data_IF_266666467868
#
_entry.id   IF_266666467868
#
_cell.length_a   1.000
_cell.length_b   1.000
_cell.length_c   1.000
_cell.angle_alpha   90.00
_cell.angle_beta   90.00
_cell.angle_gamma   90.00
#
_symmetry.space_group_name_H-M   'P 1'
#
loop_
_entity.id
_entity.type
_entity.pdbx_description
1 polymer ?
#
# COMPACT_ATOMS: atom_id res chain seq x y z
N UNK A 1 -15.07 -5.96 -1.07
CA UNK A 1 -15.51 -4.35 -1.03
C UNK A 1 -16.80 -3.95 -1.84
N UNK A 2 -17.63 -3.08 -1.21
CA UNK A 2 -18.31 -2.75 -1.89
C UNK A 2 -18.49 -1.90 -3.06
N UNK A 3 -17.70 -1.28 -3.78
CA UNK A 3 -17.10 -0.59 -4.74
C UNK A 3 -16.11 -0.96 -5.81
N UNK A 4 -16.76 -2.57 -5.94
CA UNK A 4 -16.62 -3.08 -7.19
C UNK A 4 -14.74 -3.96 -7.23
N UNK A 5 -14.50 -4.25 -8.63
CA UNK A 5 -12.83 -4.53 -8.58
C UNK A 5 -12.27 -3.30 -8.51
N UNK A 6 -11.49 -2.74 -7.57
CA UNK A 6 -10.52 -1.29 -7.81
C UNK A 6 -9.05 -2.30 -8.55
N UNK A 7 -8.77 -1.28 -9.89
CA UNK A 7 -7.18 -1.44 -10.28
C UNK A 7 -6.24 -1.30 -9.33
N UNK A 8 -5.01 -1.66 -9.39
CA UNK A 8 -4.01 -0.81 -8.67
C UNK A 8 -3.53 0.14 -10.14
N UNK A 9 -3.72 1.15 -9.52
CA UNK A 9 -2.85 2.16 -10.41
C UNK A 9 -1.21 2.94 -10.33
N UNK A 10 -1.30 2.92 -8.69
CA UNK A 10 -0.02 2.99 -8.60
C UNK A 10 0.59 2.13 -7.12
N UNK A 11 1.63 2.04 -6.90
CA UNK A 11 2.14 1.28 -5.84
C UNK A 11 3.43 1.94 -5.49
N UNK A 12 3.58 2.31 -4.15
CA UNK A 12 5.00 2.39 -3.40
C UNK A 12 5.36 1.70 -2.10
N UNK A 13 6.39 0.45 -2.21
CA UNK A 13 6.81 -0.31 -1.40
C UNK A 13 8.03 0.08 -0.68
N UNK A 14 8.02 0.05 1.15
CA UNK A 14 9.45 -0.61 1.08
C UNK A 14 9.67 -1.40 1.94
N UNK A 15 11.00 -1.95 1.97
CA UNK A 15 11.43 -3.34 2.53
C UNK A 15 11.80 -2.89 4.04
N UNK A 16 10.76 -3.34 5.04
CA UNK A 16 11.54 -3.67 6.69
C UNK A 16 11.99 -4.96 6.95
N UNK A 17 12.13 -5.21 8.19
CA UNK A 17 12.63 -6.27 8.71
C UNK A 17 12.06 -7.59 8.40
N UNK A 18 10.41 -7.74 8.50
CA UNK A 18 9.46 -8.27 8.93
C UNK A 18 8.48 -8.30 8.05
N UNK A 19 8.63 -7.52 7.23
CA UNK A 19 7.53 -6.94 5.74
C UNK A 19 7.84 -6.36 4.86
N UNK A 20 6.99 -5.66 4.01
CA UNK A 20 6.95 -4.82 3.03
C UNK A 20 5.65 -3.76 3.02
N UNK A 21 5.91 -2.97 4.08
CA UNK A 21 4.73 -1.95 3.95
C UNK A 21 4.81 -1.22 2.57
N UNK A 22 3.22 -1.33 2.16
CA UNK A 22 2.51 -0.58 0.93
C UNK A 22 1.83 -0.09 1.07
N UNK A 23 2.05 1.12 -0.04
CA UNK A 23 0.36 1.43 -0.41
C UNK A 23 -0.23 1.80 -1.75
N UNK A 24 -1.15 1.25 -2.35
CA UNK A 24 -1.83 1.17 -3.48
C UNK A 24 -2.26 2.47 -3.38
N UNK A 25 -2.85 2.91 -4.64
CA UNK A 25 -3.39 3.72 -5.03
C UNK A 25 -4.27 3.11 -5.81
N UNK A 26 -5.90 2.53 -6.07
CA UNK A 26 -6.59 2.10 -6.49
C UNK A 26 -7.82 2.91 -7.40
N UNK A 27 -8.33 2.12 -8.53
CA UNK A 27 -8.71 3.12 -9.47
C UNK A 27 -10.14 2.36 -9.64
N UNK A 28 -11.07 2.78 -9.21
CA UNK A 28 -12.65 1.82 -9.26
C UNK A 28 -13.10 2.33 -11.57
N UNK A 29 -13.92 1.47 -11.21
CA UNK A 29 -14.64 2.13 -12.50
C UNK A 29 -15.55 3.43 -12.99
N UNK A 30 -16.36 3.38 -11.18
CA UNK A 30 -16.78 4.96 -11.53
C UNK A 30 -15.84 6.31 -11.32
N UNK A 31 -14.51 5.97 -11.40
CA UNK A 31 -13.45 6.97 -11.75
C UNK A 31 -12.98 7.04 -9.86
N UNK A 32 -13.67 6.63 -8.77
CA UNK A 32 -13.57 6.70 -7.87
C UNK A 32 -11.82 6.55 -7.32
N UNK A 33 -10.80 6.96 -6.50
CA UNK A 33 -10.08 6.54 -6.60
C UNK A 33 -9.63 6.40 -4.70
N UNK A 34 -9.13 5.59 -4.30
CA UNK A 34 -8.82 5.35 -3.10
C UNK A 34 -7.35 4.68 -2.54
N UNK A 35 -6.88 4.93 -1.31
CA UNK A 35 -5.69 4.15 -0.67
C UNK A 35 -5.77 3.12 -0.09
N UNK A 36 -5.25 2.03 -0.14
CA UNK A 36 -4.99 1.19 0.70
C UNK A 36 -3.75 1.05 0.87
N UNK A 37 -3.43 0.56 2.61
CA UNK A 37 -2.41 0.27 3.59
C UNK A 37 -2.58 -0.94 3.43
N UNK A 38 -0.98 -1.67 2.89
CA UNK A 38 -1.39 -3.07 2.96
C UNK A 38 0.38 -3.50 3.18
N UNK A 39 0.36 -4.91 3.57
CA UNK A 39 1.85 -5.35 3.68
C UNK A 39 1.94 -6.99 2.80
N UNK A 40 3.18 -7.05 2.38
CA UNK A 40 3.53 -8.37 1.85
C UNK A 40 4.36 -8.85 2.80
N UNK A 41 4.69 -10.35 2.97
CA UNK A 41 5.30 -11.02 3.95
C UNK A 41 5.59 -12.24 2.93
N UNK A 42 7.38 -12.15 2.16
CA UNK A 42 7.40 -13.34 1.52
C UNK A 42 7.00 -13.49 0.32
N UNK A 43 6.58 -12.19 -0.31
CA UNK A 43 5.69 -12.27 -1.75
C UNK A 43 4.36 -12.52 -1.65
N UNK A 44 3.49 -12.77 -0.13
CA UNK A 44 2.01 -12.59 0.49
C UNK A 44 1.21 -11.41 0.74
N UNK A 45 0.49 -11.15 -0.46
CA UNK A 45 -0.28 -9.64 0.60
C UNK A 45 -0.98 -10.44 1.81
N UNK A 46 -1.04 -9.91 2.72
CA UNK A 46 -1.02 -9.66 3.87
C UNK A 46 -2.69 -8.97 3.99
N UNK A 47 -4.09 -9.40 4.54
CA UNK A 47 -4.80 -8.96 4.63
C UNK A 47 -5.02 -8.21 6.34
N UNK A 48 -4.08 -8.48 6.80
CA UNK A 48 -3.85 -7.65 8.70
C UNK A 48 -3.60 -6.57 8.18
N UNK A 49 -4.26 -5.68 9.06
CA UNK A 49 -3.95 -4.06 8.95
C UNK A 49 -2.38 -4.23 8.71
N UNK A 50 -1.86 -2.99 7.96
CA UNK A 50 -0.56 -2.47 8.19
C UNK A 50 -0.21 -2.08 9.31
N UNK A 51 0.80 -2.53 10.21
CA UNK A 51 1.71 -2.73 11.23
C UNK A 51 2.70 -1.93 10.69
N UNK A 52 3.47 -0.74 11.46
CA UNK A 52 3.97 0.60 10.80
C UNK A 52 4.73 1.18 11.71
N UNK A 53 6.41 1.08 12.29
CA UNK A 53 6.99 1.63 12.96
C UNK A 53 7.18 3.45 12.37
N UNK A 54 7.44 4.00 13.07
CA UNK A 54 7.71 5.70 12.96
C UNK A 54 9.14 5.97 11.75
N UNK A 55 9.88 5.30 11.81
CA UNK A 55 10.96 5.04 10.91
C UNK A 55 10.91 4.99 9.60
N UNK A 56 9.80 3.50 9.43
CA UNK A 56 9.09 2.79 8.54
C UNK A 56 8.44 3.91 7.71
N UNK A 57 7.44 4.54 8.40
CA UNK A 57 6.65 5.69 8.25
C UNK A 57 6.88 6.53 6.99
N UNK A 58 8.26 7.35 7.70
CA UNK A 58 8.98 8.38 7.25
C UNK A 58 9.58 7.86 6.36
N UNK A 59 10.23 7.01 5.87
CA UNK A 59 10.91 5.85 4.70
C UNK A 59 9.87 5.81 3.33
N UNK A 60 8.33 5.60 3.78
CA UNK A 60 7.09 5.48 3.08
C UNK A 60 6.76 6.94 3.09
N UNK A 61 6.74 7.36 3.55
CA UNK A 61 6.67 8.98 2.99
C UNK A 61 7.39 9.88 1.63
N UNK A 62 8.51 9.39 2.42
CA UNK A 62 9.88 9.96 1.07
C UNK A 62 9.88 9.49 -0.33
N UNK A 63 9.14 7.57 0.26
CA UNK A 63 9.00 6.90 -1.03
C UNK A 63 7.98 7.31 -2.12
N UNK A 64 6.91 7.94 -1.68
CA UNK A 64 5.81 8.68 -2.17
C UNK A 64 6.12 10.33 -3.09
N UNK A 65 6.73 10.58 -2.18
CA UNK A 65 7.14 12.14 -2.88
C UNK A 65 7.85 12.20 -4.49
N UNK A 66 8.90 10.72 -4.47
CA UNK A 66 9.23 10.60 -5.56
C UNK A 66 8.46 9.37 -7.67
N UNK A 67 6.96 9.31 -6.62
CA UNK A 67 6.53 8.88 -7.99
C UNK A 67 5.68 10.00 -8.17
#
# INVERSE_FOLDING_TARGET
>A
MPWGKGMVVDEISISSQYHEPTIQLLKFDSGEKLLRFCSYSHGRFSRSPLMIDEKDLRRLGKAIVKG
#
